data_IF_591665554371
#
_entry.id   IF_591665554371
#
_cell.length_a   1.000
_cell.length_b   1.000
_cell.length_c   1.000
_cell.angle_alpha   90.00
_cell.angle_beta   90.00
_cell.angle_gamma   90.00
#
_symmetry.space_group_name_H-M   'P 1'
#
loop_
_entity.id
_entity.type
_entity.pdbx_description
1 polymer ?
#
# COMPACT_ATOMS: atom_id res chain seq x y z
N UNK A 1 23.38 26.84 -9.46
CA UNK A 1 23.59 27.26 -8.63
C UNK A 1 21.92 26.80 -8.08
N UNK A 2 21.60 25.53 -7.65
CA UNK A 2 20.16 25.26 -7.32
C UNK A 2 20.40 24.21 -6.28
N UNK A 3 20.71 24.26 -5.15
CA UNK A 3 20.49 23.52 -3.94
C UNK A 3 20.24 23.77 -2.78
N UNK A 4 18.53 23.33 -3.20
CA UNK A 4 17.65 23.24 -2.34
C UNK A 4 17.18 21.88 -1.70
N UNK A 5 17.87 20.96 -0.97
CA UNK A 5 18.40 19.88 -0.54
C UNK A 5 16.76 19.99 0.90
N UNK A 6 15.88 19.60 -0.38
CA UNK A 6 14.59 19.16 0.94
C UNK A 6 15.08 18.61 2.47
N UNK A 7 15.75 18.69 3.14
CA UNK A 7 16.70 17.86 4.28
C UNK A 7 14.70 18.00 5.48
N UNK A 8 13.61 17.73 5.31
CA UNK A 8 12.47 17.46 6.26
C UNK A 8 12.68 16.16 6.62
N UNK A 9 13.81 15.71 7.27
CA UNK A 9 14.12 14.21 8.01
C UNK A 9 12.71 14.24 8.79
N UNK A 10 11.71 13.02 8.55
CA UNK A 10 10.86 12.81 9.42
C UNK A 10 11.32 12.77 11.01
N UNK A 11 10.36 13.44 11.64
CA UNK A 11 11.56 13.45 13.05
C UNK A 11 10.47 12.09 13.74
N UNK A 12 11.08 10.88 13.90
CA UNK A 12 10.69 9.38 14.17
C UNK A 12 10.44 9.41 15.97
N UNK A 13 10.95 10.94 16.65
CA UNK A 13 11.26 10.88 18.09
C UNK A 13 9.57 10.48 18.33
N UNK A 14 8.99 10.46 17.84
CA UNK A 14 7.18 9.79 18.45
C UNK A 14 6.72 8.49 18.40
N UNK A 15 7.58 7.80 18.20
CA UNK A 15 7.69 5.92 18.35
C UNK A 15 8.81 5.46 19.76
N UNK A 16 9.09 6.25 20.62
CA UNK A 16 9.88 6.15 21.77
C UNK A 16 8.97 4.85 22.62
N UNK A 17 8.12 4.66 22.84
CA UNK A 17 7.57 3.37 23.01
C UNK A 17 7.89 2.40 22.43
N UNK A 18 7.69 0.96 23.00
CA UNK A 18 8.37 -0.06 21.85
C UNK A 18 7.69 -0.18 20.78
N UNK A 19 8.80 -0.17 19.65
CA UNK A 19 8.18 0.70 18.09
C UNK A 19 7.91 -1.24 18.20
N UNK A 20 6.51 -0.85 17.93
CA UNK A 20 5.43 -1.59 16.79
C UNK A 20 5.81 -1.62 15.50
N UNK A 21 6.79 -1.96 14.58
CA UNK A 21 7.39 -1.80 13.41
C UNK A 21 5.65 -1.34 12.43
N UNK A 22 4.91 -2.94 12.60
CA UNK A 22 3.63 -2.64 11.93
C UNK A 22 2.82 -1.79 12.44
N UNK A 23 2.03 -0.92 11.66
CA UNK A 23 1.33 0.17 12.35
C UNK A 23 0.34 0.17 11.45
N UNK A 24 -0.87 1.41 11.63
CA UNK A 24 -2.08 1.70 10.67
C UNK A 24 -1.31 2.43 9.51
N UNK A 25 -1.96 2.67 8.71
CA UNK A 25 -1.68 3.23 7.68
C UNK A 25 -2.32 4.54 7.85
N UNK A 26 -3.11 4.99 8.30
CA UNK A 26 -3.56 6.01 9.08
C UNK A 26 -2.72 6.81 9.74
N UNK A 27 -2.21 5.80 10.88
CA UNK A 27 -1.00 6.94 11.59
C UNK A 27 -0.16 7.73 10.93
N UNK A 28 0.67 6.58 9.98
CA UNK A 28 2.06 7.24 8.73
C UNK A 28 1.00 8.38 8.31
N UNK A 29 -0.02 8.15 7.76
CA UNK A 29 -0.74 9.65 7.10
C UNK A 29 -1.02 10.53 7.54
N UNK A 30 -1.63 10.66 8.90
CA UNK A 30 -1.73 11.74 9.69
C UNK A 30 -0.26 12.17 9.91
N UNK A 31 0.75 11.38 10.66
CA UNK A 31 1.86 12.07 10.64
C UNK A 31 2.22 12.90 9.50
N UNK A 32 2.42 12.14 8.47
CA UNK A 32 2.92 12.86 7.18
C UNK A 32 2.33 14.13 6.78
N UNK A 33 1.11 14.31 7.02
CA UNK A 33 0.14 15.31 6.71
C UNK A 33 0.65 16.71 7.99
N UNK A 34 0.74 15.93 9.27
CA UNK A 34 1.24 17.12 10.06
C UNK A 34 2.76 17.67 9.49
N UNK A 35 3.45 17.26 9.49
CA UNK A 35 4.83 17.33 9.39
C UNK A 35 5.39 17.96 7.92
N UNK A 36 4.53 17.98 7.43
CA UNK A 36 4.44 18.08 5.44
C UNK A 36 5.61 17.19 5.23
N UNK A 37 5.11 16.00 5.17
CA UNK A 37 6.36 15.00 4.68
C UNK A 37 5.44 14.12 3.48
N UNK A 38 6.30 13.36 2.58
CA UNK A 38 5.62 12.23 1.90
C UNK A 38 5.88 11.03 2.38
N UNK A 39 4.99 9.98 2.14
CA UNK A 39 5.35 8.60 2.89
C UNK A 39 5.64 7.67 1.49
N UNK A 40 6.35 7.09 1.32
CA UNK A 40 6.82 6.57 0.22
C UNK A 40 6.13 4.74 0.32
N UNK A 41 5.31 4.74 -1.61
CA UNK A 41 4.89 3.47 -1.72
C UNK A 41 5.71 2.79 -2.59
N UNK A 42 6.08 1.38 -2.24
CA UNK A 42 6.69 0.07 -3.29
C UNK A 42 5.84 -0.73 -3.09
N UNK A 43 5.90 -1.18 -4.54
CA UNK A 43 5.40 -2.59 -4.86
C UNK A 43 6.64 -3.32 -4.38
N UNK A 44 6.12 -4.39 -3.54
CA UNK A 44 6.83 -5.89 -3.25
C UNK A 44 6.50 -7.19 -3.93
N UNK A 45 7.35 -7.56 -4.60
CA UNK A 45 7.31 -8.91 -5.39
C UNK A 45 7.78 -10.15 -5.24
N UNK A 46 9.03 -9.76 -4.55
CA UNK A 46 9.99 -10.58 -3.99
C UNK A 46 10.88 -10.34 -2.83
N UNK A 47 11.53 -10.94 -2.54
CA UNK A 47 12.29 -10.87 -1.01
C UNK A 47 13.70 -9.73 -1.73
N UNK A 48 14.21 -9.80 -3.03
CA UNK A 48 14.97 -8.93 -2.81
C UNK A 48 14.65 -7.36 -3.13
N UNK A 49 13.52 -7.22 -3.67
CA UNK A 49 12.58 -5.94 -3.46
C UNK A 49 12.42 -5.51 -2.32
N UNK A 50 12.04 -6.30 -1.37
CA UNK A 50 11.54 -6.46 0.26
C UNK A 50 12.51 -5.43 1.00
N UNK A 51 13.98 -6.32 0.53
CA UNK A 51 15.21 -6.60 1.28
C UNK A 51 15.59 -4.80 0.82
N UNK A 52 15.73 -4.66 -0.23
CA UNK A 52 16.37 -3.22 -0.55
C UNK A 52 15.49 -2.27 -0.15
N UNK A 53 13.99 -1.85 0.34
CA UNK A 53 13.09 -1.42 0.10
C UNK A 53 13.42 -1.00 1.53
N UNK A 54 13.15 -1.93 2.66
CA UNK A 54 13.84 -1.98 4.08
C UNK A 54 14.81 -1.11 4.18
N UNK A 55 16.25 -1.79 3.71
CA UNK A 55 17.06 -0.77 3.87
C UNK A 55 17.48 0.00 3.42
N UNK A 56 16.82 0.44 2.81
CA UNK A 56 16.94 1.93 2.04
C UNK A 56 16.16 2.87 3.15
N UNK A 57 14.95 2.22 3.68
CA UNK A 57 14.15 3.34 4.26
C UNK A 57 14.35 3.24 5.96
N UNK A 58 15.34 2.46 6.58
CA UNK A 58 16.07 1.88 7.85
C UNK A 58 17.59 2.89 7.58
N UNK A 59 18.13 3.20 6.27
CA UNK A 59 19.65 4.27 6.36
C UNK A 59 18.52 5.72 6.17
N UNK A 60 17.96 5.97 5.86
CA UNK A 60 16.78 6.93 5.79
C UNK A 60 16.14 7.65 7.10
N UNK A 61 15.46 6.75 7.85
CA UNK A 61 14.63 6.61 8.78
C UNK A 61 13.55 6.89 8.74
N UNK A 62 13.10 6.52 7.23
CA UNK A 62 12.00 6.73 7.20
C UNK A 62 10.66 5.84 7.25
N UNK A 63 9.46 6.16 7.23
CA UNK A 63 8.24 5.12 7.36
C UNK A 63 8.10 4.79 5.84
N UNK A 64 7.22 3.63 5.51
CA UNK A 64 7.06 3.19 4.49
C UNK A 64 5.64 2.16 4.58
N UNK A 65 5.22 2.50 3.27
CA UNK A 65 3.89 1.55 2.35
C UNK A 65 4.66 0.53 1.74
N UNK A 66 4.17 -0.49 2.09
CA UNK A 66 4.32 -2.18 1.14
C UNK A 66 3.41 -2.44 0.57
N UNK A 67 3.46 -2.06 -0.58
CA UNK A 67 1.91 -2.40 -1.47
C UNK A 67 2.47 -3.59 -2.31
N UNK A 68 1.44 -4.38 -1.85
CA UNK A 68 0.86 -5.79 -2.47
C UNK A 68 0.10 -5.68 -3.39
N UNK A 69 0.01 -6.16 -4.71
CA UNK A 69 -0.85 -6.06 -5.49
C UNK A 69 -1.45 -7.54 -5.54
N UNK A 70 -2.60 -7.92 -6.19
CA UNK A 70 -3.10 -9.19 -6.68
C UNK A 70 -2.07 -9.71 -7.49
N UNK A 71 -1.16 -9.16 -8.80
CA UNK A 71 -0.62 -10.46 -9.54
C UNK A 71 0.91 -10.72 -8.76
N UNK A 72 1.00 -9.39 -7.65
CA UNK A 72 2.20 -9.99 -6.68
C UNK A 72 2.18 -11.37 -5.79
N UNK A 73 0.80 -11.47 -5.25
CA UNK A 73 0.78 -12.37 -4.83
C UNK A 73 0.39 -13.66 -5.08
N UNK A 74 -0.54 -13.69 -6.62
CA UNK A 74 -0.09 -14.49 -7.44
C UNK A 74 0.99 -15.18 -7.67
N UNK A 75 1.98 -14.39 -8.36
CA UNK A 75 3.54 -14.38 -8.63
C UNK A 75 4.21 -15.51 -6.81
N UNK A 76 4.13 -14.67 -6.16
CA UNK A 76 5.13 -15.18 -5.01
C UNK A 76 4.29 -16.21 -4.52
N UNK A 77 3.18 -16.74 -4.57
CA UNK A 77 2.37 -17.11 -3.25
C UNK A 77 1.96 -16.14 -2.16
N UNK A 78 0.91 -16.25 -1.61
CA UNK A 78 0.45 -15.26 -0.37
C UNK A 78 1.08 -15.79 1.07
N UNK A 79 0.90 -16.84 1.14
CA UNK A 79 1.45 -18.12 2.36
C UNK A 79 3.55 -16.87 2.03
N UNK A 80 4.06 -17.28 1.41
CA UNK A 80 5.27 -16.91 0.96
C UNK A 80 5.62 -15.77 1.24
N UNK A 81 4.74 -14.99 0.60
CA UNK A 81 5.01 -13.38 0.53
C UNK A 81 4.97 -12.76 1.90
N UNK A 82 3.54 -12.90 2.27
CA UNK A 82 2.98 -12.84 3.80
C UNK A 82 4.56 -13.27 5.13
N UNK A 83 5.15 -14.51 4.77
CA UNK A 83 6.26 -14.64 5.47
C UNK A 83 7.36 -13.50 5.59
N UNK A 84 7.91 -13.52 4.15
CA UNK A 84 8.66 -12.05 4.04
C UNK A 84 8.49 -11.09 4.71
N UNK A 85 6.76 -10.63 4.57
CA UNK A 85 7.04 -9.14 5.03
C UNK A 85 6.54 -9.45 6.56
N UNK A 86 6.74 -10.45 7.53
CA UNK A 86 6.39 -10.73 8.78
C UNK A 86 7.86 -10.92 8.68
N UNK A 87 8.62 -11.43 8.63
CA UNK A 87 9.77 -11.07 8.63
C UNK A 87 10.83 -9.70 8.76
N UNK A 88 10.45 -8.96 7.82
CA UNK A 88 10.80 -8.01 7.25
C UNK A 88 10.24 -7.10 8.82
N UNK A 89 8.72 -6.67 9.15
CA UNK A 89 8.44 -6.54 10.04
C UNK A 89 9.13 -6.27 11.22
N UNK A 90 9.73 -7.23 12.07
CA UNK A 90 10.20 -8.14 13.17
C UNK A 90 12.01 -7.83 13.10
N UNK A 91 12.35 -7.52 11.83
CA UNK A 91 13.78 -7.22 11.80
C UNK A 91 13.87 -5.41 12.12
N UNK A 92 12.93 -4.82 11.36
CA UNK A 92 13.09 -3.45 11.20
C UNK A 92 12.35 -2.41 12.59
N UNK A 93 13.09 -1.68 12.51
CA UNK A 93 13.10 -0.03 13.56
C UNK A 93 12.12 0.66 13.20
N UNK A 94 11.32 1.39 11.79
CA UNK A 94 10.69 1.91 11.07
C UNK A 94 9.38 1.33 10.93
N UNK A 95 8.80 2.68 10.83
CA UNK A 95 7.16 2.34 10.64
C UNK A 95 6.76 1.40 9.59
N UNK A 96 6.18 0.72 9.57
CA UNK A 96 5.78 0.18 8.43
C UNK A 96 4.17 0.28 8.46
N UNK A 97 3.36 0.17 6.94
CA UNK A 97 2.40 -0.33 6.95
C UNK A 97 2.42 -1.15 5.62
N UNK A 98 1.18 -1.98 5.62
CA UNK A 98 0.87 -3.06 4.87
C UNK A 98 -0.22 -2.85 4.27
N UNK A 99 -0.10 -3.07 2.85
CA UNK A 99 -1.30 -2.62 2.07
C UNK A 99 -1.24 -3.25 0.97
N UNK A 100 -2.77 -3.67 0.73
CA UNK A 100 -3.27 -4.33 -0.81
C UNK A 100 -3.44 -3.31 -1.48
N UNK A 101 -2.46 -3.54 -3.02
CA UNK A 101 -3.00 -2.45 -4.30
C UNK A 101 -3.64 -2.92 -5.02
N UNK A 102 -4.87 -1.96 -5.28
CA UNK A 102 -5.49 -3.00 -6.30
C UNK A 102 -6.14 -3.99 -6.00
N UNK A 103 -6.78 -4.00 -5.03
CA UNK A 103 -8.10 -5.44 -4.97
C UNK A 103 -9.07 -4.87 -5.65
N UNK A 104 -9.38 -5.76 -6.17
CA UNK A 104 -10.69 -6.57 -7.55
C UNK A 104 -12.39 -7.07 -6.95
N UNK A 105 -12.11 -6.81 -5.74
CA UNK A 105 -13.08 -7.91 -4.98
C UNK A 105 -12.98 -8.00 -3.53
N UNK A 106 -14.38 -7.91 -2.94
CA UNK A 106 -14.50 -7.90 -1.45
C UNK A 106 -13.65 -9.27 -0.67
N UNK A 107 -13.48 -10.24 -1.36
CA UNK A 107 -13.45 -11.19 -0.61
C UNK A 107 -11.51 -10.89 -0.56
N UNK A 108 -10.90 -10.72 -1.91
CA UNK A 108 -9.49 -10.20 -1.81
C UNK A 108 -9.37 -9.37 -0.66
N UNK A 109 -9.69 -8.21 -0.61
CA UNK A 109 -9.68 -6.83 0.62
C UNK A 109 -9.47 -7.82 1.74
N UNK A 110 -11.14 -8.98 2.24
CA UNK A 110 -11.07 -9.68 3.40
C UNK A 110 -9.96 -10.36 3.67
N UNK A 111 -9.72 -11.27 2.64
CA UNK A 111 -8.26 -12.19 2.65
C UNK A 111 -7.27 -11.51 3.51
N UNK A 112 -6.88 -10.46 2.21
CA UNK A 112 -5.86 -9.48 3.06
C UNK A 112 -6.04 -9.10 4.81
N UNK A 113 -6.86 -8.78 5.15
CA UNK A 113 -7.39 -8.50 6.30
C UNK A 113 -6.79 -8.66 7.66
N UNK A 114 -7.64 -10.61 7.04
CA UNK A 114 -7.36 -11.72 7.84
C UNK A 114 -5.58 -12.23 7.71
N UNK A 115 -5.49 -11.68 7.25
CA UNK A 115 -3.97 -12.17 7.34
C UNK A 115 -3.08 -11.00 7.43
N UNK A 116 -3.37 -10.00 8.24
CA UNK A 116 -2.76 -8.74 8.79
C UNK A 116 -2.24 -7.56 8.19
N UNK A 117 -2.97 -7.40 7.15
CA UNK A 117 -2.44 -5.85 6.38
C UNK A 117 -3.21 -5.24 6.71
N UNK A 118 -2.61 -3.76 6.80
CA UNK A 118 -2.70 -2.21 7.80
C UNK A 118 -3.94 -1.31 7.02
N UNK A 119 -3.90 -1.95 5.79
CA UNK A 119 -5.24 -0.90 4.74
C UNK A 119 -5.12 -2.02 3.55
N UNK A 120 -6.42 -1.50 3.04
CA UNK A 120 -6.35 -2.25 1.56
C UNK A 120 -7.50 -0.98 0.64
N UNK A 121 -7.27 -1.34 -0.79
CA UNK A 121 -7.77 -0.38 -1.66
C UNK A 121 -8.56 -1.35 -2.51
N UNK A 122 -9.68 -1.11 -2.34
CA UNK A 122 -10.75 -1.46 -3.34
C UNK A 122 -11.11 -0.84 -4.79
N UNK A 123 -10.37 -1.63 -5.66
CA UNK A 123 -11.12 -0.61 -6.67
C UNK A 123 -12.11 -1.78 -7.67
N UNK A 124 -13.10 -0.36 -7.79
CA UNK A 124 -14.38 -0.53 -8.15
C UNK A 124 -14.55 0.92 -9.40
N UNK A 125 -13.46 1.60 -9.78
CA UNK A 125 -13.43 2.17 -10.24
C UNK A 125 -14.08 2.67 -11.76
N UNK A 126 -14.06 1.63 -12.61
CA UNK A 126 -14.86 0.69 -13.50
C UNK A 126 -16.54 0.55 -13.06
N UNK A 127 -16.82 0.73 -12.19
CA UNK A 127 -18.62 0.57 -11.69
C UNK A 127 -19.01 1.82 -12.43
N UNK A 128 -20.18 1.73 -12.11
CA UNK A 128 -21.15 3.27 -11.92
C UNK A 128 -20.74 3.74 -10.28
N UNK A 129 -20.70 4.77 -10.46
CA UNK A 129 -20.56 5.65 -8.90
C UNK A 129 -21.60 5.38 -7.53
N UNK A 130 -23.16 4.54 -7.69
CA UNK A 130 -23.61 3.76 -6.90
C UNK A 130 -23.11 2.50 -6.43
N UNK A 131 -23.00 2.24 -7.45
CA UNK A 131 -22.29 0.70 -7.37
C UNK A 131 -20.43 0.61 -6.59
N UNK A 132 -20.03 1.30 -6.72
CA UNK A 132 -18.60 1.63 -6.49
C UNK A 132 -18.97 2.16 -5.13
N UNK A 133 -20.09 2.97 -4.48
CA UNK A 133 -20.30 3.36 -3.17
C UNK A 133 -20.68 1.79 -2.41
N UNK A 134 -21.24 1.19 -2.96
CA UNK A 134 -21.69 -0.14 -2.20
C UNK A 134 -20.92 -1.17 -2.18
N UNK A 135 -19.97 -1.74 -3.49
CA UNK A 135 -18.74 -2.08 -2.93
C UNK A 135 -18.05 -1.59 -2.16
N UNK A 136 -17.40 -0.11 -2.02
CA UNK A 136 -16.57 0.39 -1.33
C UNK A 136 -17.08 0.16 0.25
N UNK A 137 -18.42 0.38 0.23
CA UNK A 137 -19.10 0.10 1.73
C UNK A 137 -18.79 -1.19 1.96
N UNK A 138 -19.35 -1.66 1.69
CA UNK A 138 -19.08 -3.63 2.13
C UNK A 138 -17.61 -3.87 3.15
N UNK A 139 -16.77 -3.05 1.68
CA UNK A 139 -14.88 -3.18 2.42
C UNK A 139 -15.05 -2.36 4.07
N UNK A 140 -15.53 -1.39 3.65
CA UNK A 140 -14.97 -0.35 5.11
C UNK A 140 -15.78 -1.32 6.20
N UNK A 141 -17.03 -1.26 6.09
CA UNK A 141 -17.90 -2.10 7.01
C UNK A 141 -17.66 -3.68 7.65
N UNK A 142 -16.39 -4.33 7.16
CA UNK A 142 -15.47 -5.10 7.56
C UNK A 142 -14.61 -4.83 7.81
N UNK A 143 -13.05 -3.96 7.19
CA UNK A 143 -12.09 -3.21 7.38
C UNK A 143 -12.33 -2.24 8.59
N UNK A 144 -13.21 -2.02 9.30
CA UNK A 144 -13.03 -1.06 10.67
C UNK A 144 -13.30 -1.76 11.76
N UNK A 145 -13.84 -3.10 11.61
CA UNK A 145 -13.71 -3.44 12.74
C UNK A 145 -12.66 -4.51 13.08
N UNK A 146 -11.47 -4.56 12.14
CA UNK A 146 -10.13 -4.78 11.94
C UNK A 146 -8.89 -4.13 12.29
N UNK A 147 -9.28 -2.72 12.75
CA UNK A 147 -8.74 -1.64 12.50
C UNK A 147 -7.82 -1.38 10.93
N UNK A 148 -8.34 -1.67 10.31
CA UNK A 148 -7.66 -1.97 8.92
C UNK A 148 -7.95 -0.34 8.05
N UNK A 149 -7.34 0.24 7.75
CA UNK A 149 -7.72 1.65 6.85
C UNK A 149 -8.54 0.69 5.09
N UNK A 150 -9.17 1.50 4.75
CA UNK A 150 -9.89 1.86 3.10
C UNK A 150 -9.81 2.75 2.56
N UNK A 151 -8.98 2.26 0.96
CA UNK A 151 -8.55 3.18 -0.14
C UNK A 151 -9.73 2.84 -1.19
N UNK A 152 -10.64 3.92 -1.47
CA UNK A 152 -11.51 3.58 -2.66
C UNK A 152 -10.74 4.70 -3.41
N UNK A 153 -11.23 4.38 -5.43
CA UNK A 153 -10.73 4.90 -6.65
C UNK A 153 -12.25 5.54 -6.74
N UNK A 154 -12.26 6.54 -7.60
CA UNK A 154 -13.15 7.43 -8.32
C UNK A 154 -12.73 7.61 -9.94
N UNK A 155 -13.57 6.87 -11.09
CA UNK A 155 -12.95 7.59 -12.23
C UNK A 155 -11.64 6.23 -12.63
N UNK A 156 -12.31 6.23 -13.56
CA UNK A 156 -10.98 5.03 -14.25
C UNK A 156 -9.86 5.87 -14.96
N UNK A 157 -8.37 5.71 -14.85
CA UNK A 157 -7.33 6.41 -15.07
C UNK A 157 -7.16 5.55 -16.63
N UNK A 158 -7.47 6.50 -17.85
CA UNK A 158 -6.82 5.56 -18.50
C UNK A 158 -5.51 5.23 -19.46
N UNK A 159 -5.41 4.03 -19.19
CA UNK A 159 -4.48 3.15 -19.36
C UNK A 159 -3.83 2.83 -18.10
N UNK A 160 -4.71 3.20 -16.72
CA UNK A 160 -4.27 2.10 -15.69
C UNK A 160 -4.75 0.49 -15.98
N UNK A 161 -4.28 -0.11 -16.89
CA UNK A 161 -5.29 -1.77 -17.14
C UNK A 161 -4.10 -2.58 -16.05
N UNK A 162 -5.16 -3.11 -15.37
CA UNK A 162 -5.20 -4.08 -14.21
C UNK A 162 -4.06 -5.10 -15.16
N UNK A 163 -2.28 -5.51 -14.65
CA UNK A 163 -1.88 -5.69 -14.80
C UNK A 163 -2.09 -7.55 -14.73
N UNK A 164 -3.43 -7.47 -15.56
CA UNK A 164 -3.85 -9.45 -14.89
C UNK A 164 -3.34 -10.64 -15.70
N UNK A 165 -1.91 -10.00 -15.94
CA UNK A 165 -1.29 -10.65 -16.99
C UNK A 165 -1.29 -11.68 -18.06
N UNK A 166 -2.11 -10.93 -18.92
CA UNK A 166 -1.93 -11.44 -20.14
C UNK A 166 -1.62 -10.27 -21.50
N UNK A 167 -0.45 -11.29 -21.56
CA UNK A 167 0.36 -10.65 -22.51
C UNK A 167 -0.49 -10.20 -23.62
N UNK A 168 -1.02 -8.90 -23.75
CA UNK A 168 -1.24 -8.07 -24.93
C UNK A 168 -0.97 -6.59 -25.26
N UNK A 169 0.39 -6.64 -25.87
CA UNK A 169 1.02 -5.16 -26.61
C UNK A 169 0.00 -4.50 -27.53
N UNK A 170 -0.77 -3.37 -26.70
CA UNK A 170 -1.36 -2.97 -27.96
C UNK A 170 -1.60 -1.17 -27.09
N UNK A 171 -0.64 -0.16 -27.82
CA UNK A 171 -0.84 0.81 -27.14
C UNK A 171 -1.72 1.34 -28.06
N UNK A 172 -2.91 1.84 -27.77
CA UNK A 172 -3.88 2.71 -28.17
C UNK A 172 -3.73 4.36 -27.95
N UNK A 173 -3.44 4.86 -29.44
CA UNK A 173 -3.19 6.55 -29.26
C UNK A 173 -4.47 6.92 -29.47
N UNK A 174 -4.46 7.25 -28.24
CA UNK A 174 -6.53 8.67 -28.04
C UNK A 174 -5.88 9.32 -27.05
N UNK A 175 -5.62 10.41 -27.12
CA UNK A 175 -6.76 11.91 -26.95
C UNK A 175 -6.54 12.44 -25.98
N UNK A 176 -5.81 13.11 -25.41
CA UNK A 176 -5.45 13.95 -24.31
C UNK A 176 -6.86 14.89 -24.43
N UNK A 177 -8.13 15.38 -23.74
CA UNK A 177 -8.87 16.51 -23.51
C UNK A 177 -8.31 17.27 -21.97
#
# INVERSE_FOLDING_TARGET
MLSNRCSHRADLTFYSGAIMSLVSLRQLLDHAAEHGYGVPAFNVNNMELLQAIIEACEEEKAPVMLQISKGARQYANPVYLNKLIEAAVSLSNIPIAVHLDHGDSFQLCKDCIDEGFTSVMIDASHEPFQKNVEICKQVVDYAHKHNCVVEGELGMLVGAQHDDGEEGGGYSKGGCY
#
